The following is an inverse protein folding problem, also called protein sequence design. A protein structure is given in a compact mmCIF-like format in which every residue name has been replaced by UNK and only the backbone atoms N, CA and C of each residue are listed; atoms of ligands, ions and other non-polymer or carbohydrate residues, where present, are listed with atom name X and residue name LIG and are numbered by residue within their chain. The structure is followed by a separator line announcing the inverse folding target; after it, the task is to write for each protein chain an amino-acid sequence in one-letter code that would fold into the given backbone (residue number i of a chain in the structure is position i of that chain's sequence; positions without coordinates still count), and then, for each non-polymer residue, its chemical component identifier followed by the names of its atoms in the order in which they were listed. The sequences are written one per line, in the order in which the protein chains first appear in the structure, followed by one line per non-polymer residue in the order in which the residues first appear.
data_IF_561409011478
#
_entry.id   IF_561409011478
#
_cell.length_a   1.000
_cell.length_b   1.000
_cell.length_c   1.000
_cell.angle_alpha   90.00
_cell.angle_beta   90.00
_cell.angle_gamma   90.00
#
_symmetry.space_group_name_H-M   'P 1'
#
loop_
_entity.id
_entity.type
_entity.pdbx_description
1 polymer ?
#
# COMPACT_ATOMS: atom_id res chain seq x y z
N UNK A 1 27.34 -33.08 22.12
CA UNK A 1 26.93 -32.14 21.50
C UNK A 1 25.92 -32.22 20.74
N UNK A 2 24.94 -32.45 21.64
CA UNK A 2 23.47 -32.28 20.71
C UNK A 2 22.81 -31.15 21.31
N UNK A 3 23.10 -30.19 22.52
CA UNK A 3 22.34 -29.24 23.11
C UNK A 3 22.96 -28.24 22.59
N UNK A 4 23.65 -27.89 21.31
CA UNK A 4 24.11 -26.60 20.86
C UNK A 4 23.11 -26.30 19.42
N UNK A 5 22.72 -27.65 18.96
CA UNK A 5 21.88 -27.76 17.54
C UNK A 5 20.79 -26.87 17.52
N UNK A 6 19.74 -27.19 18.83
CA UNK A 6 18.58 -26.52 18.95
C UNK A 6 18.52 -25.03 19.55
N UNK A 7 19.77 -24.33 19.74
CA UNK A 7 19.36 -23.49 20.38
C UNK A 7 19.51 -22.01 19.11
N UNK A 8 19.82 -22.61 17.86
CA UNK A 8 20.45 -21.84 16.25
C UNK A 8 19.01 -21.66 15.63
N UNK A 9 18.38 -22.36 15.49
CA UNK A 9 16.98 -22.80 15.03
C UNK A 9 16.04 -22.10 15.72
N UNK A 10 16.02 -21.69 16.43
CA UNK A 10 14.60 -20.75 17.58
C UNK A 10 15.01 -19.74 17.39
N UNK A 11 15.92 -19.24 17.33
CA UNK A 11 16.76 -17.74 17.07
C UNK A 11 16.60 -17.08 15.71
N UNK A 12 16.09 -17.75 14.67
CA UNK A 12 15.81 -17.92 13.10
C UNK A 12 14.17 -17.16 13.33
N UNK A 13 13.18 -18.17 14.28
CA UNK A 13 11.85 -17.77 14.23
C UNK A 13 11.38 -16.18 14.92
N UNK A 14 12.35 -15.97 15.19
CA UNK A 14 11.44 -14.62 16.14
C UNK A 14 12.20 -12.87 15.40
N UNK A 15 12.44 -13.59 13.72
CA UNK A 15 12.79 -12.09 13.17
C UNK A 15 11.37 -11.90 12.42
N UNK A 16 10.62 -12.77 11.84
CA UNK A 16 9.28 -12.58 11.51
C UNK A 16 8.29 -11.89 12.52
N UNK A 17 8.42 -10.79 13.27
CA UNK A 17 7.94 -9.91 13.26
C UNK A 17 7.25 -8.82 12.04
N UNK A 18 6.16 -9.58 11.50
CA UNK A 18 5.84 -9.33 10.15
C UNK A 18 5.44 -7.92 10.02
N UNK A 19 6.17 -7.16 9.54
CA UNK A 19 5.92 -5.86 9.18
C UNK A 19 4.84 -5.81 8.42
N UNK A 20 3.64 -4.83 8.64
CA UNK A 20 2.29 -4.98 8.12
C UNK A 20 2.16 -4.55 6.30
N UNK A 21 2.60 -5.58 5.80
CA UNK A 21 2.65 -5.55 4.41
C UNK A 21 1.42 -4.50 3.85
N UNK A 22 0.42 -3.82 4.58
CA UNK A 22 -0.66 -3.42 4.05
C UNK A 22 -0.01 -1.99 3.17
N UNK A 23 -0.38 -1.94 1.99
CA UNK A 23 0.09 -0.83 0.94
C UNK A 23 -0.72 1.01 1.62
N UNK A 24 -1.90 0.81 2.27
CA UNK A 24 -2.78 1.33 2.83
C UNK A 24 -2.82 2.31 4.61
N UNK A 25 -1.67 1.79 4.64
CA UNK A 25 -1.79 1.34 6.31
C UNK A 25 -2.50 3.08 6.87
N UNK A 26 -2.33 4.30 5.92
CA UNK A 26 -2.60 5.53 6.59
C UNK A 26 -3.66 5.99 5.92
N UNK A 27 -4.20 5.27 5.55
CA UNK A 27 -5.55 5.92 4.46
C UNK A 27 -6.47 4.96 5.34
N UNK A 28 -7.82 5.62 5.34
CA UNK A 28 -8.71 5.01 5.69
C UNK A 28 -9.86 4.70 4.56
N UNK A 29 -10.13 3.20 4.14
CA UNK A 29 -11.11 2.80 2.95
C UNK A 29 -12.24 1.69 4.25
N UNK A 30 -12.57 2.07 5.15
CA UNK A 30 -13.87 1.51 5.71
C UNK A 30 -12.91 0.39 5.86
N UNK A 31 -11.62 -0.03 6.26
CA UNK A 31 -11.19 -1.50 6.90
C UNK A 31 -10.77 -2.20 5.96
N UNK A 32 -10.66 -1.98 4.64
CA UNK A 32 -10.42 -2.68 3.37
C UNK A 32 -9.15 -2.22 3.20
N UNK A 33 -8.36 -3.30 3.35
CA UNK A 33 -6.83 -3.21 2.92
C UNK A 33 -6.47 -4.22 1.66
N UNK A 34 -5.41 -2.88 1.02
CA UNK A 34 -4.18 -3.38 -0.47
C UNK A 34 -3.28 -4.05 0.40
N UNK A 35 -2.87 -5.05 -0.57
CA UNK A 35 -1.80 -5.46 -0.21
C UNK A 35 -1.14 -6.56 -1.92
N UNK A 36 0.02 -6.08 -1.87
CA UNK A 36 0.42 -6.23 -3.65
C UNK A 36 1.61 -6.84 -3.17
N UNK A 37 1.78 -7.68 -4.78
CA UNK A 37 3.33 -8.32 -4.96
C UNK A 37 3.63 -8.39 -6.05
N UNK A 38 5.24 -8.48 -6.38
CA UNK A 38 5.23 -8.75 -8.05
C UNK A 38 5.31 -9.80 -8.30
N UNK A 39 4.78 -10.83 -7.69
CA UNK A 39 4.32 -11.94 -8.41
C UNK A 39 2.68 -12.22 -8.61
N UNK A 40 1.88 -11.44 -7.83
CA UNK A 40 0.59 -12.17 -7.86
C UNK A 40 -0.25 -11.22 -8.55
N UNK A 41 0.26 -9.53 -8.13
CA UNK A 41 -0.42 -7.93 -8.66
C UNK A 41 -1.46 -7.74 -7.14
N UNK A 42 -2.01 -7.10 -7.39
CA UNK A 42 -2.63 -6.48 -6.19
C UNK A 42 -4.47 -6.89 -5.79
N UNK A 43 -4.46 -7.23 -4.22
CA UNK A 43 -5.78 -7.69 -4.11
C UNK A 43 -5.96 -7.01 -2.59
N UNK A 44 -7.55 -6.34 -2.72
CA UNK A 44 -8.58 -5.89 -1.62
C UNK A 44 -8.86 -6.67 -0.87
N UNK A 45 -8.83 -6.48 0.59
CA UNK A 45 -9.23 -7.25 1.52
C UNK A 45 -10.03 -6.54 2.26
N UNK A 46 -11.87 -7.49 2.88
CA UNK A 46 -12.11 -6.67 3.84
C UNK A 46 -11.73 -6.91 5.25
N UNK A 47 -12.16 -6.35 6.22
CA UNK A 47 -11.99 -6.13 7.83
C UNK A 47 -11.65 -7.88 8.15
N UNK A 48 -12.66 -9.00 7.29
CA UNK A 48 -13.22 -10.00 7.71
C UNK A 48 -11.66 -11.12 7.36
N UNK A 49 -11.21 -10.29 6.06
CA UNK A 49 -9.77 -11.58 5.53
C UNK A 49 -10.40 -11.85 4.28
N UNK A 50 -11.86 -11.37 4.17
CA UNK A 50 -11.96 -11.95 2.23
C UNK A 50 -11.75 -10.87 1.63
N UNK A 51 -11.42 -12.02 0.06
CA UNK A 51 -10.96 -10.87 -1.09
C UNK A 51 -12.36 -10.56 -1.16
N UNK A 52 -12.39 -9.11 -1.94
CA UNK A 52 -13.00 -8.10 -2.57
C UNK A 52 -12.74 -8.34 -4.31
N UNK A 53 -12.15 -7.80 -4.87
CA UNK A 53 -11.31 -8.29 -5.72
C UNK A 53 -9.99 -8.09 -6.37
N UNK A 54 -9.00 -8.65 -7.21
CA UNK A 54 -7.84 -8.81 -7.29
C UNK A 54 -7.44 -7.86 -8.84
N UNK A 55 -6.17 -7.84 -9.03
CA UNK A 55 -5.69 -7.26 -10.66
C UNK A 55 -4.63 -7.81 -10.32
N UNK A 56 -4.31 -8.62 -11.42
CA UNK A 56 -2.91 -9.51 -11.60
C UNK A 56 -2.04 -8.34 -12.08
N UNK A 57 -0.97 -8.81 -11.91
CA UNK A 57 0.50 -8.56 -12.07
C UNK A 57 0.62 -8.37 -13.23
N UNK A 58 0.42 -8.97 -13.93
CA UNK A 58 0.18 -8.85 -15.85
C UNK A 58 -0.34 -7.67 -16.14
N UNK A 59 -2.00 -7.22 -16.00
CA UNK A 59 -2.71 -6.54 -16.17
C UNK A 59 -1.94 -4.75 -15.39
N UNK A 60 -1.26 -4.97 -14.78
CA UNK A 60 -0.92 -4.36 -14.08
C UNK A 60 0.75 -3.26 -14.74
N UNK A 61 1.11 -4.11 -15.68
CA UNK A 61 2.33 -4.47 -16.02
C UNK A 61 2.10 -3.79 -17.48
N UNK A 62 1.05 -4.15 -18.43
CA UNK A 62 0.37 -3.96 -19.38
C UNK A 62 0.24 -2.77 -19.34
N UNK A 63 -0.75 -2.02 -18.81
CA UNK A 63 -1.27 -0.88 -17.87
C UNK A 63 -0.30 0.18 -18.03
N UNK A 64 0.96 -0.20 -17.22
CA UNK A 64 2.09 0.89 -17.20
C UNK A 64 2.64 0.96 -18.27
N UNK A 65 2.59 -0.21 -18.74
CA UNK A 65 3.61 -0.24 -20.58
C UNK A 65 2.62 0.86 -20.90
N UNK A 66 1.74 1.12 -21.28
CA UNK A 66 0.53 1.73 -22.09
C UNK A 66 0.57 2.87 -21.73
N UNK A 67 0.36 3.45 -20.57
CA UNK A 67 0.31 4.68 -19.73
C UNK A 67 1.95 5.14 -20.25
N UNK A 68 2.75 4.46 -20.08
CA UNK A 68 4.33 5.54 -20.18
C UNK A 68 4.61 5.47 -21.81
N UNK A 69 4.16 4.68 -22.45
CA UNK A 69 4.51 4.74 -24.18
C UNK A 69 3.53 5.95 -24.46
N UNK A 70 2.35 6.31 -23.86
CA UNK A 70 1.59 7.75 -24.43
C UNK A 70 1.90 8.95 -23.27
N UNK A 71 2.69 8.51 -22.56
CA UNK A 71 2.69 9.60 -21.63
C UNK A 71 1.27 9.67 -20.85
N UNK A 72 0.24 9.23 -20.51
CA UNK A 72 -0.96 9.20 -19.89
C UNK A 72 -1.22 8.74 -18.62
N UNK A 73 -2.22 8.68 -17.81
CA UNK A 73 -2.63 8.22 -16.38
C UNK A 73 -4.15 8.04 -17.05
N UNK A 74 -4.27 6.69 -16.45
CA UNK A 74 -5.74 5.88 -16.48
C UNK A 74 -5.60 4.71 -15.81
N UNK A 75 -7.10 4.12 -15.54
CA UNK A 75 -7.82 3.37 -14.91
C UNK A 75 -7.21 1.93 -15.37
N UNK A 76 -7.01 0.80 -14.54
CA UNK A 76 -6.35 -0.50 -14.92
C UNK A 76 -7.55 -1.03 -14.83
N UNK A 77 -8.37 -1.49 -13.59
CA UNK A 77 -9.30 -2.39 -13.14
C UNK A 77 -10.23 -1.38 -12.25
N UNK A 78 -11.50 -1.62 -12.57
CA UNK A 78 -12.48 -1.34 -11.28
C UNK A 78 -13.09 -2.78 -10.99
N UNK A 79 -12.98 -3.00 -8.97
CA UNK A 79 -14.09 -3.29 -8.44
C UNK A 79 -15.26 -3.59 -7.66
N UNK A 80 -15.61 -4.12 -6.41
CA UNK A 80 -16.20 -3.32 -5.46
C UNK A 80 -15.24 -3.49 -4.11
N UNK A 81 -15.14 -2.48 -3.62
CA UNK A 81 -14.81 -2.39 -2.03
C UNK A 81 -16.12 -2.85 -1.61
N UNK A 82 -16.01 -2.69 0.25
CA UNK A 82 -16.81 -2.63 1.34
C UNK A 82 -18.01 -2.01 1.23
N UNK A 83 -17.72 -0.61 0.67
CA UNK A 83 -18.38 0.87 1.24
C UNK A 83 -18.76 1.24 -0.77
N UNK A 84 -18.09 0.49 -1.45
CA UNK A 84 -18.68 1.39 -2.97
C UNK A 84 -17.77 0.87 -3.67
N UNK A 85 -17.52 1.41 -4.82
CA UNK A 85 -16.60 0.87 -6.10
C UNK A 85 -15.32 1.60 -6.18
N UNK A 86 -14.40 0.62 -6.15
CA UNK A 86 -12.92 0.89 -5.89
C UNK A 86 -12.03 0.89 -7.35
N UNK A 87 -10.87 1.26 -7.54
CA UNK A 87 -10.17 1.52 -8.70
C UNK A 87 -8.41 1.45 -8.42
N UNK A 88 -8.11 0.93 -9.14
CA UNK A 88 -6.65 1.12 -9.19
C UNK A 88 -6.20 1.58 -11.21
N UNK A 89 -5.62 2.36 -10.38
CA UNK A 89 -5.13 3.19 -11.33
C UNK A 89 -3.81 3.42 -12.00
N UNK A 90 -2.88 3.74 -13.00
CA UNK A 90 -1.67 4.07 -13.41
C UNK A 90 -1.53 5.47 -13.84
N UNK A 91 -0.29 5.73 -13.20
CA UNK A 91 0.34 7.07 -13.39
C UNK A 91 1.55 7.11 -14.46
N UNK A 92 1.84 7.94 -15.44
CA UNK A 92 2.63 7.98 -15.82
C UNK A 92 2.95 9.17 -17.03
N UNK A 93 3.24 9.82 -15.99
CA UNK A 93 3.68 11.28 -17.13
C UNK A 93 5.12 11.46 -17.03
N UNK A 94 5.31 12.05 -18.29
CA UNK A 94 7.07 12.41 -18.65
C UNK A 94 7.67 13.16 -17.59
N UNK A 95 8.52 12.86 -17.03
CA UNK A 95 9.64 13.80 -15.98
C UNK A 95 9.14 13.40 -14.56
N UNK A 96 7.94 12.35 -14.97
CA UNK A 96 7.92 11.90 -13.20
C UNK A 96 8.09 10.49 -12.82
N UNK A 97 8.45 9.41 -11.69
CA UNK A 97 8.30 8.45 -11.68
C UNK A 97 7.01 7.72 -12.29
N UNK A 98 6.48 6.32 -12.52
CA UNK A 98 5.95 5.62 -12.59
C UNK A 98 5.33 5.39 -11.39
N UNK A 99 3.69 6.07 -11.41
CA UNK A 99 3.22 5.11 -9.74
C UNK A 99 1.45 4.52 -10.00
N UNK A 100 1.16 4.12 -8.94
CA UNK A 100 -0.16 3.24 -8.72
C UNK A 100 -0.63 4.00 -7.86
N UNK A 101 -2.10 3.99 -8.69
CA UNK A 101 -3.58 5.12 -7.73
C UNK A 101 -4.50 4.04 -7.24
N UNK A 102 -5.12 3.86 -5.88
CA UNK A 102 -5.80 3.29 -5.49
C UNK A 102 -7.17 4.57 -5.11
N UNK A 103 -8.27 4.52 -5.55
CA UNK A 103 -9.48 5.06 -5.38
C UNK A 103 -10.67 3.89 -4.66
N UNK A 104 -11.29 4.48 -3.63
CA UNK A 104 -12.21 3.82 -2.98
C UNK A 104 -12.73 4.66 -1.85
N UNK A 105 -13.87 4.22 -1.23
CA UNK A 105 -14.91 4.46 -0.01
C UNK A 105 -14.79 3.97 1.53
N UNK A 106 -14.95 4.99 2.21
CA UNK A 106 -14.87 4.89 3.55
C UNK A 106 -16.59 4.21 4.25
N UNK A 107 -16.49 3.96 5.69
CA UNK A 107 -18.01 3.68 6.03
C UNK A 107 -18.80 4.78 6.20
N UNK A 108 -18.34 6.15 6.00
CA UNK A 108 -18.99 7.16 5.62
C UNK A 108 -19.14 7.72 3.97
N UNK A 109 -19.34 6.79 3.04
CA UNK A 109 -19.54 7.26 1.84
C UNK A 109 -18.26 8.25 1.27
N UNK A 110 -17.77 8.63 1.83
CA UNK A 110 -16.07 9.47 1.70
C UNK A 110 -15.36 8.67 0.20
N UNK A 111 -15.14 9.20 -0.70
CA UNK A 111 -14.00 9.07 -1.49
C UNK A 111 -12.68 9.62 -0.76
N UNK A 112 -11.73 8.17 -0.70
CA UNK A 112 -10.34 8.40 -0.69
C UNK A 112 -9.50 8.25 -1.90
N UNK A 113 -8.21 8.41 -1.71
CA UNK A 113 -7.48 8.66 -2.45
C UNK A 113 -5.84 8.16 -2.43
N UNK A 114 -5.16 7.27 -2.65
CA UNK A 114 -3.65 6.93 -2.33
C UNK A 114 -2.97 6.90 -3.43
N UNK A 115 -1.64 7.68 -3.67
CA UNK A 115 -0.69 7.25 -4.54
C UNK A 115 0.12 6.67 -3.76
N UNK A 116 0.90 5.57 -4.11
CA UNK A 116 1.80 4.37 -4.07
C UNK A 116 2.71 3.98 -5.31
N UNK A 117 3.90 3.52 -4.89
CA UNK A 117 4.90 3.68 -6.00
C UNK A 117 4.93 2.05 -6.42
N UNK A 118 5.56 1.47 -7.94
CA UNK A 118 5.53 0.50 -8.84
C UNK A 118 6.26 -0.55 -8.20
N UNK A 119 6.86 0.01 -6.50
CA UNK A 119 7.56 -1.31 -6.34
C UNK A 119 6.70 -1.71 -5.06
N UNK A 120 5.75 -1.30 -4.69
CA UNK A 120 4.47 -1.75 -4.00
C UNK A 120 5.25 -1.66 -2.38
N UNK A 121 6.09 -0.78 -2.13
CA UNK A 121 6.14 -0.29 -0.58
C UNK A 121 5.33 0.41 0.05
N UNK A 122 5.23 -0.03 1.44
CA UNK A 122 3.46 0.48 2.07
C UNK A 122 3.48 2.14 1.86
N UNK A 123 2.60 2.79 1.93
CA UNK A 123 2.54 4.35 2.55
C UNK A 123 2.18 4.53 3.68
N UNK A 124 3.33 5.03 4.04
CA UNK A 124 3.35 5.52 5.27
C UNK A 124 3.02 7.11 5.35
N UNK A 125 2.68 7.62 6.75
CA UNK A 125 2.35 8.97 7.39
C UNK A 125 3.30 9.54 7.42
N UNK A 126 4.30 10.80 6.53
CA UNK A 126 5.39 11.25 6.88
C UNK A 126 5.67 10.87 8.60
N UNK A 127 6.70 10.73 8.81
CA UNK A 127 7.34 10.53 10.14
C UNK A 127 7.47 12.27 10.36
N UNK A 128 6.07 13.09 11.33
CA UNK A 128 6.10 14.35 11.30
C UNK A 128 6.70 14.34 12.95
N UNK A 129 7.54 13.72 13.21
CA UNK A 129 8.95 13.84 14.53
C UNK A 129 9.64 15.38 13.62
N UNK A 130 8.66 16.40 13.61
CA UNK A 130 9.37 17.50 13.64
C UNK A 130 9.37 17.57 15.29
N UNK A 131 11.15 18.02 15.99
CA UNK A 131 11.28 18.37 17.50
C UNK A 131 10.25 19.40 17.77
N UNK A 132 9.07 18.85 18.64
CA UNK A 132 8.46 20.04 19.45
C UNK A 132 9.36 20.74 19.88
N UNK A 133 9.06 22.27 19.64
CA UNK A 133 9.77 23.61 20.40
C UNK A 133 9.93 23.08 21.42
N UNK A 134 11.42 22.91 22.39
CA UNK A 134 11.52 23.34 22.87
C UNK A 134 11.35 24.57 23.53
N UNK A 135 9.89 24.13 25.23
CA UNK A 135 9.66 25.43 25.66
C UNK A 135 10.76 26.54 25.75
N UNK A 136 11.03 27.31 25.23
CA UNK A 136 12.34 28.54 25.91
C UNK A 136 11.75 29.63 26.92
N UNK A 137 12.33 28.98 28.23
CA UNK A 137 11.46 29.98 29.59
C UNK A 137 12.56 31.60 29.35
N UNK A 138 11.52 32.25 28.80
CA UNK A 138 11.68 33.99 29.11
C UNK A 138 12.53 33.83 30.02
N UNK A 139 13.82 34.54 29.91
CA UNK A 139 14.65 35.03 31.07
C UNK A 139 13.71 36.63 31.83
N UNK A 140 13.59 36.32 33.34
CA UNK A 140 13.38 37.49 33.57
C UNK A 140 13.65 38.61 34.33
#
# INVERSE_FOLDING_TARGET
MIRMFVLVLIVMAVQAVLADERINQVHHFGGDTLYCTQADGCWLVNMQGETLWEVSQATIDDALATACETGTSGYIEAGMGTYGPSTIGVSCYLGYDPSLKLIGYDEWGKVNTMMFPTTYEPVYAPNNAEPMPVPTRRPR
#
